data_IF_456018046377
#
_entry.id   IF_456018046377
#
_cell.length_a   1.000
_cell.length_b   1.000
_cell.length_c   1.000
_cell.angle_alpha   90.00
_cell.angle_beta   90.00
_cell.angle_gamma   90.00
#
_symmetry.space_group_name_H-M   'P 1'
#
loop_
_entity.id
_entity.type
_entity.pdbx_description
1 polymer ?
#
# COMPACT_ATOMS: atom_id res chain seq x y z
N UNK A 1 3.97 2.24 16.64
CA UNK A 1 2.74 1.83 16.65
C UNK A 1 2.30 1.61 14.97
N UNK A 2 0.91 0.42 14.64
CA UNK A 2 0.69 0.47 13.32
C UNK A 2 -0.62 1.22 13.33
N UNK A 3 -0.82 3.01 12.66
CA UNK A 3 -1.76 3.23 12.61
C UNK A 3 -3.25 2.83 12.43
N UNK A 4 -4.06 3.26 12.89
CA UNK A 4 -5.92 2.41 13.13
C UNK A 4 -5.91 2.12 11.78
N UNK A 5 -7.22 1.45 11.60
CA UNK A 5 -7.58 1.35 10.06
C UNK A 5 -8.14 2.54 9.25
N UNK A 6 -8.86 3.40 10.04
CA UNK A 6 -8.75 5.13 10.33
C UNK A 6 -8.02 5.80 9.29
N UNK A 7 -6.82 6.00 10.15
CA UNK A 7 -5.11 6.52 10.22
C UNK A 7 -4.83 5.99 8.67
N UNK A 8 -5.21 4.73 8.53
CA UNK A 8 -4.13 4.02 7.19
C UNK A 8 -4.89 4.43 5.61
N UNK A 9 -6.20 4.82 6.09
CA UNK A 9 -6.92 5.59 4.69
C UNK A 9 -8.35 4.58 5.00
N UNK A 10 -8.65 3.34 5.46
CA UNK A 10 -9.69 2.38 5.30
C UNK A 10 -10.64 2.29 5.84
N UNK A 11 -10.61 3.80 6.80
CA UNK A 11 -11.91 3.59 7.91
C UNK A 11 -13.04 3.93 6.71
N UNK A 12 -14.03 3.79 7.98
CA UNK A 12 -15.56 3.43 7.47
C UNK A 12 -16.16 4.97 6.24
N UNK A 13 -15.17 5.61 5.96
CA UNK A 13 -15.56 6.52 4.66
C UNK A 13 -15.50 5.64 3.68
N UNK A 14 -14.37 5.07 3.81
CA UNK A 14 -13.35 4.01 2.62
C UNK A 14 -14.79 2.60 2.22
N UNK A 15 -14.68 2.15 3.13
CA UNK A 15 -15.90 1.31 3.60
C UNK A 15 -17.31 1.74 2.60
N UNK A 16 -17.76 3.13 3.22
CA UNK A 16 -18.61 3.58 2.44
C UNK A 16 -18.40 4.05 0.79
N UNK A 17 -17.60 4.17 0.76
CA UNK A 17 -17.13 5.07 -0.81
C UNK A 17 -17.08 3.74 -1.71
N UNK A 18 -16.48 2.49 -1.05
CA UNK A 18 -16.33 0.69 -2.01
C UNK A 18 -17.53 0.45 -2.18
N UNK A 19 -18.92 0.73 -0.96
CA UNK A 19 -19.97 -0.28 -1.04
C UNK A 19 -20.95 0.56 -2.27
N UNK A 20 -20.20 2.31 -2.51
CA UNK A 20 -21.24 3.00 -3.35
C UNK A 20 -20.63 2.62 -5.00
N UNK A 21 -19.22 2.65 -5.07
CA UNK A 21 -18.62 2.30 -6.25
C UNK A 21 -18.72 0.73 -6.75
N UNK A 22 -19.04 -0.20 -6.09
CA UNK A 22 -19.22 -1.63 -6.52
C UNK A 22 -20.75 -1.73 -7.02
N UNK A 23 -22.05 -0.81 -5.88
CA UNK A 23 -23.37 -0.33 -6.62
C UNK A 23 -23.55 0.66 -7.87
N UNK A 24 -22.74 1.03 -7.92
CA UNK A 24 -22.58 1.93 -9.37
C UNK A 24 -21.25 1.21 -10.62
N UNK A 25 -21.16 -0.06 -10.43
CA UNK A 25 -20.10 -0.56 -11.18
C UNK A 25 -21.19 -1.17 -12.26
N UNK A 26 -20.56 -1.22 -13.86
CA UNK A 26 -21.02 -1.78 -14.76
C UNK A 26 -20.04 -2.99 -14.78
N UNK A 27 -20.37 -4.34 -15.26
CA UNK A 27 -19.34 -5.28 -16.15
C UNK A 27 -18.97 -4.27 -17.10
N UNK A 28 -17.50 -5.45 -17.49
CA UNK A 28 -16.57 -4.96 -18.02
C UNK A 28 -16.12 -3.10 -17.78
N UNK A 29 -16.08 -2.62 -17.31
CA UNK A 29 -15.48 -1.27 -16.70
C UNK A 29 -13.71 -1.64 -16.49
N UNK A 30 -13.73 -0.98 -17.04
CA UNK A 30 -11.92 -1.03 -16.80
C UNK A 30 -11.21 -1.14 -15.27
N UNK A 31 -10.26 -1.74 -15.28
CA UNK A 31 -9.74 -2.26 -13.87
C UNK A 31 -8.41 -0.62 -13.85
N UNK A 32 -8.65 -0.11 -12.92
CA UNK A 32 -7.95 1.38 -12.83
C UNK A 32 -6.43 1.15 -12.58
N UNK A 33 -6.11 0.12 -12.62
CA UNK A 33 -4.49 -0.27 -12.45
C UNK A 33 -4.21 -1.39 -13.76
N UNK A 34 -4.61 -2.36 -14.43
CA UNK A 34 -3.77 -3.09 -15.60
C UNK A 34 -4.82 -3.03 -16.78
N UNK A 35 -6.42 -2.06 -16.52
CA UNK A 35 -6.66 -1.69 -17.79
C UNK A 35 -7.74 -2.87 -18.32
N UNK A 36 -8.00 -3.80 -17.54
CA UNK A 36 -8.81 -5.32 -18.22
C UNK A 36 -10.13 -4.77 -17.67
N UNK A 37 -10.88 -5.71 -18.39
CA UNK A 37 -12.30 -5.66 -17.68
C UNK A 37 -12.50 -6.12 -16.44
N UNK A 38 -13.23 -5.47 -15.60
CA UNK A 38 -13.68 -6.13 -14.13
C UNK A 38 -15.48 -6.67 -14.57
N UNK A 39 -15.53 -7.34 -13.48
CA UNK A 39 -17.02 -8.07 -13.30
C UNK A 39 -17.55 -8.63 -11.94
N UNK A 40 -18.61 -8.06 -11.74
CA UNK A 40 -19.23 -8.46 -9.75
C UNK A 40 -19.08 -9.36 -9.20
N UNK A 41 -19.03 -10.35 -9.99
CA UNK A 41 -18.18 -11.51 -9.39
C UNK A 41 -16.51 -11.91 -9.13
N UNK A 42 -16.16 -11.28 -9.68
CA UNK A 42 -14.60 -10.91 -9.15
C UNK A 42 -14.37 -9.78 -7.58
N UNK A 43 -13.01 -10.11 -6.99
CA UNK A 43 -13.12 -9.62 -6.00
C UNK A 43 -12.29 -7.93 -5.99
N UNK A 44 -13.17 -7.07 -6.01
CA UNK A 44 -12.60 -6.00 -6.30
C UNK A 44 -12.14 -5.01 -5.16
N UNK A 45 -11.30 -4.00 -5.03
CA UNK A 45 -11.32 -3.37 -4.37
C UNK A 45 -11.16 -1.47 -4.61
N UNK A 46 -11.78 -1.12 -3.90
CA UNK A 46 -11.71 0.68 -4.09
C UNK A 46 -10.13 1.32 -3.91
N UNK A 47 -9.76 1.91 -5.43
CA UNK A 47 -7.81 2.04 -5.38
C UNK A 47 -8.29 3.26 -5.06
N UNK A 48 -7.28 3.84 -4.23
CA UNK A 48 -6.76 5.31 -4.28
C UNK A 48 -5.56 5.44 -4.73
N UNK A 49 -5.02 7.15 -5.17
CA UNK A 49 -3.57 7.38 -6.04
C UNK A 49 -2.51 6.60 -4.94
N UNK A 50 -1.05 7.00 -5.47
CA UNK A 50 -0.32 6.20 -4.38
C UNK A 50 0.26 7.27 -3.85
N UNK A 51 0.47 8.42 -3.81
CA UNK A 51 0.83 9.08 -2.44
C UNK A 51 -0.55 10.03 -2.22
N UNK A 52 -1.66 9.76 -2.17
CA UNK A 52 -2.30 10.25 -1.67
C UNK A 52 -3.83 9.49 -1.15
N UNK A 53 -4.21 8.62 -0.03
CA UNK A 53 -4.71 7.39 0.32
C UNK A 53 -6.05 8.25 0.28
N UNK A 54 -6.77 9.38 0.36
CA UNK A 54 -8.24 10.64 0.29
C UNK A 54 -8.21 10.43 -0.96
N UNK A 55 -7.60 10.19 -2.34
CA UNK A 55 -8.45 10.11 -3.73
C UNK A 55 -8.28 9.12 -4.21
N UNK A 56 -9.53 8.89 -4.38
CA UNK A 56 -9.83 7.84 -4.93
C UNK A 56 -9.68 7.62 -6.78
N UNK A 57 -8.95 6.56 -7.49
CA UNK A 57 -8.79 6.05 -8.40
C UNK A 57 -10.44 5.95 -9.29
N UNK A 58 -10.95 4.84 -8.41
CA UNK A 58 -12.01 3.66 -8.70
C UNK A 58 -11.97 2.18 -8.31
N UNK A 59 -12.59 1.75 -8.74
CA UNK A 59 -12.15 0.09 -8.72
C UNK A 59 -11.07 -0.57 -9.33
N UNK A 60 -10.44 -1.57 -8.53
CA UNK A 60 -9.64 -2.13 -9.09
C UNK A 60 -9.54 -3.41 -8.52
N UNK A 61 -9.27 -4.54 -9.94
CA UNK A 61 -8.90 -5.98 -9.09
C UNK A 61 -7.92 -6.19 -8.13
N UNK A 62 -8.67 -7.03 -6.52
CA UNK A 62 -8.15 -6.78 -5.46
C UNK A 62 -6.45 -7.37 -5.53
N UNK A 63 -6.21 -8.41 -6.68
CA UNK A 63 -4.84 -8.51 -6.49
C UNK A 63 -4.27 -7.32 -7.48
N UNK A 64 -4.24 -6.46 -8.26
CA UNK A 64 -3.81 -5.55 -8.91
C UNK A 64 -3.34 -4.07 -7.59
N UNK A 65 -4.79 -3.67 -6.74
CA UNK A 65 -4.79 -2.76 -5.98
C UNK A 65 -3.48 -3.14 -4.90
N UNK A 66 -3.89 -4.64 -4.08
CA UNK A 66 -2.63 -5.05 -3.28
C UNK A 66 -1.61 -4.88 -3.55
N UNK A 67 -1.07 -5.38 -5.24
CA UNK A 67 0.45 -5.62 -5.50
C UNK A 67 0.78 -4.43 -5.77
N UNK A 68 0.26 -2.90 -6.18
CA UNK A 68 0.69 -1.53 -6.13
C UNK A 68 1.05 -1.48 -4.81
N UNK A 69 -0.01 -1.64 -3.66
CA UNK A 69 0.27 -1.30 -2.10
C UNK A 69 1.41 -1.84 -1.93
N UNK A 70 2.02 -3.10 -2.11
CA UNK A 70 3.04 -3.87 -1.83
C UNK A 70 4.28 -3.27 -2.75
N UNK A 71 4.43 -3.26 -4.02
CA UNK A 71 5.55 -2.69 -4.35
C UNK A 71 5.85 -1.57 -4.09
N UNK A 72 4.97 -0.58 -3.53
CA UNK A 72 5.46 1.03 -2.70
C UNK A 72 6.13 0.27 -1.78
N UNK A 73 5.42 -0.21 -0.30
CA UNK A 73 5.58 -0.51 0.36
C UNK A 73 6.77 -1.59 0.73
N UNK A 74 7.25 -2.08 -0.21
CA UNK A 74 8.74 -2.50 -0.36
C UNK A 74 9.96 -1.34 -0.90
N UNK A 75 9.25 -0.60 -1.63
CA UNK A 75 10.50 0.58 -2.38
C UNK A 75 10.19 1.30 -0.84
N UNK A 76 10.15 1.96 -0.42
CA UNK A 76 10.13 2.31 0.94
C UNK A 76 10.80 1.70 2.20
N UNK A 77 10.85 0.88 2.51
CA UNK A 77 11.33 0.10 3.15
C UNK A 77 12.85 -0.39 2.48
N UNK A 78 13.12 -0.76 1.41
CA UNK A 78 14.78 -0.57 0.65
C UNK A 78 15.01 1.07 0.67
N UNK A 79 14.10 1.93 0.83
CA UNK A 79 14.57 3.50 0.97
C UNK A 79 15.41 3.24 2.73
N UNK A 80 14.66 2.95 3.14
CA UNK A 80 14.68 3.28 4.22
C UNK A 80 15.94 2.62 5.15
N UNK A 81 16.41 1.19 4.36
CA UNK A 81 17.90 0.27 4.25
C UNK A 81 18.89 0.74 4.52
N UNK A 82 18.78 1.45 2.60
CA UNK A 82 19.97 2.41 2.43
C UNK A 82 20.26 3.37 3.46
N UNK A 83 19.47 4.41 3.40
CA UNK A 83 19.96 5.24 4.93
C UNK A 83 20.25 4.96 6.11
N UNK A 84 20.02 3.29 6.52
CA UNK A 84 20.16 3.26 8.06
C UNK A 84 21.79 3.11 7.72
N UNK A 85 22.79 3.86 8.57
CA UNK A 85 23.96 3.69 8.75
C UNK A 85 24.02 3.03 10.28
N UNK A 86 24.42 1.61 10.44
CA UNK A 86 24.71 0.65 11.51
C UNK A 86 25.66 1.51 12.54
N UNK A 87 25.72 1.68 13.58
CA UNK A 87 26.58 1.57 14.90
C UNK A 87 27.54 1.41 15.10
N UNK A 88 28.73 2.05 14.70
CA UNK A 88 30.03 1.03 14.56
C UNK A 88 30.44 1.13 16.09
N UNK A 89 30.23 -0.43 16.67
CA UNK A 89 31.06 -0.81 17.43
C UNK A 89 32.26 -0.59 17.93
N UNK A 90 33.03 0.33 19.29
CA UNK A 90 34.43 0.45 18.97
C UNK A 90 34.89 -1.04 19.13
N UNK A 91 36.40 -1.12 18.70
CA UNK A 91 37.14 -2.43 19.34
C UNK A 91 37.61 -2.47 20.36
N UNK A 92 37.54 -3.66 20.88
CA UNK A 92 37.74 -3.48 22.61
C UNK A 92 39.33 -2.98 21.91
N UNK A 93 39.44 -2.58 23.37
CA UNK A 93 41.07 -2.04 22.90
C UNK A 93 41.61 -3.39 24.48
N UNK A 94 42.80 -4.10 23.72
CA UNK A 94 43.35 -4.83 24.19
C UNK A 94 44.83 -4.21 24.27
N UNK A 95 44.48 -4.26 26.11
CA UNK A 95 45.70 -3.30 26.55
C UNK A 95 46.73 -4.60 26.70
N UNK A 96 47.88 -4.92 25.83
CA UNK A 96 48.83 -5.66 25.88
C UNK A 96 50.18 -5.00 26.13
N UNK A 97 50.49 -4.29 27.23
CA UNK A 97 51.56 -3.62 27.52
C UNK A 97 51.77 -4.81 28.60
N UNK A 98 53.46 -5.22 29.00
CA UNK A 98 53.55 -6.07 30.02
C UNK A 98 54.00 -7.07 29.54
#
# INVERSE_FOLDING_TARGET
>A
MKGTTGERGYGYAHQRARRQALAAMVDEQPCVRCGEPMYHWQLLDLDHADDDRSVYLGLAHRGCNRSAGAVRGNRMRGRAARSWVPPVRPKPQTSRDW
#
